data_IF_211240851264
#
_entry.id   IF_211240851264
#
_cell.length_a   1.000
_cell.length_b   1.000
_cell.length_c   1.000
_cell.angle_alpha   90.00
_cell.angle_beta   90.00
_cell.angle_gamma   90.00
#
_symmetry.space_group_name_H-M   'P 1'
#
loop_
_entity.id
_entity.type
_entity.pdbx_description
1 polymer ?
#
# COMPACT_ATOMS: atom_id res chain seq x y z
N UNK A 1 17.12 -3.58 -15.52
CA UNK A 1 16.42 -3.87 -14.39
C UNK A 1 16.30 -2.67 -13.23
N UNK A 2 17.47 -2.02 -12.70
CA UNK A 2 17.46 -0.74 -11.71
C UNK A 2 16.89 -0.11 -12.64
N UNK A 3 16.80 0.67 -14.46
CA UNK A 3 16.13 1.84 -14.73
C UNK A 3 14.48 1.13 -14.98
N UNK A 4 14.22 0.07 -14.22
CA UNK A 4 12.52 -0.34 -14.44
C UNK A 4 12.22 -0.20 -12.89
N UNK A 5 12.97 -0.38 -11.50
CA UNK A 5 12.80 -0.27 -10.21
C UNK A 5 12.82 1.49 -10.01
N UNK A 6 13.66 2.23 -10.91
CA UNK A 6 13.46 3.42 -10.55
C UNK A 6 12.05 4.32 -11.25
N UNK A 7 11.82 3.65 -12.14
CA UNK A 7 10.50 4.06 -12.63
C UNK A 7 8.91 3.53 -12.01
N UNK A 8 9.28 2.69 -11.49
CA UNK A 8 8.23 2.11 -10.08
C UNK A 8 8.33 2.87 -9.20
N UNK A 9 9.78 3.43 -8.73
CA UNK A 9 9.56 4.32 -7.60
C UNK A 9 8.89 5.80 -7.65
N UNK A 10 9.53 6.05 -9.09
CA UNK A 10 8.47 7.74 -9.81
C UNK A 10 7.48 7.31 -9.72
N UNK A 11 6.83 6.49 -10.25
CA UNK A 11 5.04 6.44 -10.49
C UNK A 11 4.46 6.55 -9.59
N UNK A 12 4.79 5.16 -8.00
CA UNK A 12 4.39 5.02 -6.87
C UNK A 12 4.52 6.60 -6.20
N UNK A 13 5.88 7.39 -6.67
CA UNK A 13 5.52 8.47 -5.44
C UNK A 13 4.80 9.60 -6.34
N UNK A 14 4.63 9.68 -7.44
CA UNK A 14 3.41 10.34 -7.64
C UNK A 14 2.10 9.84 -7.61
N UNK A 15 1.78 8.78 -7.34
CA UNK A 15 0.87 7.67 -7.24
C UNK A 15 -0.11 8.41 -5.82
N UNK A 16 1.22 8.62 -4.93
CA UNK A 16 1.00 8.90 -3.42
C UNK A 16 0.82 10.53 -3.11
N UNK A 17 0.76 11.13 -4.25
CA UNK A 17 0.63 12.44 -3.82
C UNK A 17 -0.69 12.98 -4.54
N UNK A 18 -1.54 11.90 -5.06
CA UNK A 18 -3.05 11.51 -5.17
C UNK A 18 -3.87 10.94 -3.85
N UNK A 19 -2.86 9.92 -3.80
CA UNK A 19 -3.23 9.03 -2.36
C UNK A 19 -2.46 9.27 -1.09
N UNK A 20 -2.48 10.19 -0.83
CA UNK A 20 -1.61 10.88 0.43
C UNK A 20 -1.88 10.10 1.80
N UNK A 21 -3.06 9.47 1.99
CA UNK A 21 -3.41 9.30 3.63
C UNK A 21 -2.30 7.61 3.65
N UNK A 22 -2.15 7.29 2.30
CA UNK A 22 -1.57 5.45 2.75
C UNK A 22 0.06 5.89 2.60
N UNK A 23 0.42 7.42 2.23
CA UNK A 23 2.03 7.49 2.78
C UNK A 23 1.92 7.90 4.22
N UNK A 24 0.95 7.96 5.35
CA UNK A 24 0.84 8.04 6.49
C UNK A 24 1.62 7.14 7.76
N UNK A 25 1.05 7.23 8.81
CA UNK A 25 1.38 6.06 9.99
C UNK A 25 -0.13 5.78 10.72
N UNK A 26 -0.14 4.75 11.11
CA UNK A 26 -1.03 4.22 11.98
C UNK A 26 -0.03 4.95 13.65
N UNK A 27 -1.47 5.63 14.34
CA UNK A 27 -0.67 6.19 15.67
C UNK A 27 -0.71 5.65 16.92
N UNK A 28 -2.42 4.75 17.30
CA UNK A 28 -2.83 3.91 18.09
C UNK A 28 -3.38 2.81 18.34
N UNK A 29 -3.46 2.31 16.90
CA UNK A 29 -3.58 1.35 16.12
C UNK A 29 -5.17 1.29 15.80
N UNK A 30 -5.63 2.61 15.84
CA UNK A 30 -7.63 2.51 15.74
C UNK A 30 -7.08 4.40 14.57
N UNK A 31 -6.43 5.33 14.66
CA UNK A 31 -6.52 6.17 14.15
C UNK A 31 -4.89 6.49 13.27
N UNK A 32 -5.01 6.97 11.98
CA UNK A 32 -3.84 7.58 10.98
C UNK A 32 -3.31 8.35 11.25
N UNK A 33 -2.03 9.40 11.19
CA UNK A 33 -1.77 10.59 10.76
C UNK A 33 -1.22 10.73 8.62
N UNK A 34 -1.47 11.39 8.75
CA UNK A 34 -1.37 11.64 7.35
C UNK A 34 0.41 12.59 7.14
N UNK A 35 1.07 12.30 7.62
CA UNK A 35 2.09 12.83 7.88
C UNK A 35 4.01 13.11 6.97
N UNK A 36 2.72 12.22 5.70
CA UNK A 36 3.71 12.60 4.48
C UNK A 36 5.01 11.95 4.77
N UNK A 37 5.48 11.01 5.58
CA UNK A 37 6.04 9.86 6.15
C UNK A 37 6.54 8.97 4.57
N UNK A 38 5.97 9.00 3.94
CA UNK A 38 6.30 8.01 2.63
C UNK A 38 5.94 6.49 3.01
N UNK A 39 6.57 5.54 1.99
CA UNK A 39 5.94 3.81 2.18
C UNK A 39 7.59 3.22 2.00
N UNK A 40 7.35 2.47 2.86
CA UNK A 40 8.57 1.57 2.99
C UNK A 40 8.26 0.71 1.51
N UNK A 41 9.78 0.59 0.62
CA UNK A 41 9.85 -0.19 -0.42
C UNK A 41 11.32 -0.73 -0.33
N UNK A 42 10.87 -2.39 -0.15
CA UNK A 42 11.81 -3.53 0.06
C UNK A 42 12.09 -3.79 -2.11
N UNK A 43 13.29 -3.84 -2.10
CA UNK A 43 13.66 -4.48 -3.90
C UNK A 43 14.15 -5.77 -2.76
N UNK A 44 13.72 -6.91 -3.82
CA UNK A 44 14.78 -8.22 -3.65
C UNK A 44 14.94 -8.91 -4.90
N UNK A 45 16.20 -9.54 -4.77
CA UNK A 45 16.76 -10.37 -6.17
C UNK A 45 16.31 -12.12 -5.41
N UNK A 46 15.35 -12.56 -6.91
CA UNK A 46 15.04 -13.92 -6.77
C UNK A 46 15.75 -14.79 -7.41
N UNK A 47 16.82 -15.53 -7.06
CA UNK A 47 17.61 -16.45 -7.80
C UNK A 47 17.00 -17.45 -8.51
N UNK A 48 15.56 -17.58 -8.85
CA UNK A 48 14.96 -18.26 -9.30
C UNK A 48 13.79 -17.85 -10.59
N UNK A 49 13.26 -18.86 -11.20
CA UNK A 49 12.46 -18.11 -12.57
C UNK A 49 11.01 -18.30 -12.18
N UNK A 50 10.47 -17.40 -12.33
CA UNK A 50 8.90 -17.40 -12.16
C UNK A 50 8.28 -18.02 -12.09
N UNK A 51 8.54 -18.92 -13.50
CA UNK A 51 7.72 -19.99 -13.76
C UNK A 51 7.96 -21.07 -12.63
N UNK A 52 8.47 -21.29 -12.14
CA UNK A 52 9.32 -22.62 -11.56
C UNK A 52 8.65 -22.10 -10.16
N UNK A 53 8.14 -21.00 -9.89
CA UNK A 53 7.96 -20.16 -8.45
C UNK A 53 6.39 -20.52 -8.52
N UNK A 54 5.83 -20.15 -9.48
CA UNK A 54 4.24 -20.31 -9.82
C UNK A 54 3.93 -21.75 -10.22
N UNK A 55 4.73 -22.82 -10.44
CA UNK A 55 4.57 -24.05 -11.06
C UNK A 55 4.68 -24.82 -9.53
N UNK A 56 5.23 -24.43 -8.60
CA UNK A 56 5.03 -24.81 -6.94
C UNK A 56 4.70 -24.13 -6.33
N UNK A 57 3.29 -23.46 -6.33
CA UNK A 57 2.72 -22.29 -5.50
C UNK A 57 2.67 -22.86 -4.17
N UNK A 58 3.50 -22.47 -3.06
CA UNK A 58 3.52 -23.01 -1.47
C UNK A 58 3.58 -21.19 -1.35
N UNK A 59 2.09 -21.67 0.04
CA UNK A 59 2.25 -19.94 0.73
C UNK A 59 3.70 -19.62 1.47
N UNK A 60 4.80 -20.52 1.71
CA UNK A 60 5.34 -19.94 2.59
C UNK A 60 6.78 -19.24 1.86
N UNK A 61 6.40 -19.68 0.16
CA UNK A 61 7.25 -18.91 -0.49
C UNK A 61 6.73 -17.79 -1.09
N UNK A 62 4.85 -17.73 -0.94
CA UNK A 62 4.25 -16.51 -1.45
C UNK A 62 4.51 -15.26 -0.19
N UNK A 63 4.88 -15.89 0.81
CA UNK A 63 5.39 -14.70 2.03
C UNK A 63 6.22 -14.37 1.90
N UNK A 64 7.00 -14.98 1.42
CA UNK A 64 8.48 -14.30 1.37
C UNK A 64 8.76 -13.49 0.23
N UNK A 65 7.61 -12.97 -0.88
CA UNK A 65 7.20 -12.40 -1.89
C UNK A 65 6.56 -11.15 -1.32
N UNK A 66 6.28 -10.90 -0.09
CA UNK A 66 5.63 -9.74 0.55
C UNK A 66 6.68 -9.16 1.69
N UNK A 67 6.37 -7.89 1.64
CA UNK A 67 7.13 -7.05 2.84
C UNK A 67 7.46 -7.27 4.21
N UNK A 68 6.09 -8.07 3.97
CA UNK A 68 6.05 -8.04 5.96
C UNK A 68 5.30 -9.30 5.90
N UNK A 69 4.71 -10.12 7.36
CA UNK A 69 3.61 -11.13 6.65
C UNK A 69 2.42 -9.88 7.33
N UNK A 70 1.08 -10.32 6.65
CA UNK A 70 0.11 -9.72 6.52
C UNK A 70 -0.59 -10.32 7.82
N UNK A 71 -0.52 -11.40 8.40
CA UNK A 71 -1.33 -11.83 9.50
C UNK A 71 -0.60 -11.00 10.46
N UNK A 72 0.23 -10.29 10.67
CA UNK A 72 0.65 -9.47 12.17
C UNK A 72 0.72 -8.13 11.42
N UNK A 73 0.54 -7.03 12.72
CA UNK A 73 0.44 -5.98 12.93
C UNK A 73 2.56 -5.56 12.29
N UNK A 74 2.42 -4.08 11.27
CA UNK A 74 3.65 -3.24 11.52
C UNK A 74 4.26 -3.10 12.79
N UNK A 75 5.07 -3.58 13.16
CA UNK A 75 6.20 -2.72 14.18
C UNK A 75 6.62 -1.05 13.76
N UNK A 76 6.11 -1.00 12.60
CA UNK A 76 6.52 0.72 12.29
C UNK A 76 5.27 1.61 12.20
N UNK A 77 4.29 0.69 12.26
CA UNK A 77 2.95 1.07 12.15
C UNK A 77 2.79 1.78 10.82
N UNK A 78 3.10 1.06 9.82
CA UNK A 78 3.33 1.86 8.15
C UNK A 78 2.01 1.14 7.45
N UNK A 79 1.24 2.02 6.57
CA UNK A 79 0.15 1.94 6.36
C UNK A 79 0.30 0.95 4.88
N UNK A 80 0.95 1.31 4.02
CA UNK A 80 1.41 0.80 2.75
C UNK A 80 2.88 0.03 2.56
N UNK A 81 3.14 -0.86 3.20
CA UNK A 81 4.59 -1.69 3.26
C UNK A 81 4.79 -2.17 1.18
N UNK A 82 5.76 -2.02 0.95
CA UNK A 82 5.90 -2.75 -0.81
C UNK A 82 7.08 -3.40 -0.61
N UNK A 83 7.02 -4.71 -1.68
CA UNK A 83 8.80 -5.50 -2.03
C UNK A 83 8.33 -5.40 -3.86
N UNK A 84 9.05 -5.12 -4.40
CA UNK A 84 9.63 -5.55 -5.55
C UNK A 84 10.35 -6.95 -5.13
N UNK A 85 9.96 -7.66 -6.21
CA UNK A 85 10.64 -8.69 -6.28
C UNK A 85 11.22 -9.24 -7.70
N UNK A 86 12.63 -9.41 -8.07
CA UNK A 86 12.93 -9.58 -9.14
C UNK A 86 13.73 -10.94 -9.91
N UNK A 87 13.24 -11.60 -10.67
CA UNK A 87 13.25 -12.96 -10.86
C UNK A 87 14.31 -12.90 -11.64
N UNK A 88 15.40 -14.39 -11.56
CA UNK A 88 16.40 -14.46 -12.69
C UNK A 88 16.18 -14.66 -14.17
N UNK A 89 15.02 -15.06 -14.51
CA UNK A 89 14.60 -14.66 -15.89
C UNK A 89 13.88 -13.28 -16.31
N UNK A 90 14.08 -12.24 -15.67
CA UNK A 90 13.73 -11.29 -15.73
C UNK A 90 12.14 -10.78 -15.49
N UNK A 91 11.31 -11.46 -14.69
CA UNK A 91 10.10 -11.65 -14.38
C UNK A 91 10.63 -10.47 -12.95
N UNK A 92 8.74 -9.88 -12.66
CA UNK A 92 8.94 -8.75 -11.84
C UNK A 92 7.58 -9.27 -10.60
N UNK A 93 7.77 -9.79 -9.42
CA UNK A 93 6.54 -9.20 -8.06
C UNK A 93 6.43 -8.85 -7.73
N UNK A 94 5.29 -7.93 -7.50
CA UNK A 94 4.88 -6.57 -6.62
C UNK A 94 4.09 -7.01 -5.65
N UNK A 95 4.77 -7.19 -4.29
CA UNK A 95 4.01 -7.85 -2.95
C UNK A 95 3.63 -6.18 -2.20
N UNK A 96 2.08 -6.47 -2.13
CA UNK A 96 1.51 -4.95 -1.79
C UNK A 96 1.07 -5.38 0.03
N UNK A 97 1.65 -4.74 0.83
CA UNK A 97 0.26 -5.29 2.33
C UNK A 97 -0.13 -3.72 2.26
N UNK A 98 -1.39 -3.78 2.95
CA UNK A 98 -2.13 -2.26 2.91
C UNK A 98 -2.92 -2.28 4.23
N UNK A 99 -2.62 -1.80 4.56
CA UNK A 99 -3.97 -1.65 5.91
C UNK A 99 -5.39 -1.35 5.62
N UNK A 100 -5.87 -2.68 6.06
CA UNK A 100 -7.61 -2.74 6.11
C UNK A 100 -8.30 -1.48 7.35
N UNK A 101 -7.59 -1.00 8.06
CA UNK A 101 -7.68 -0.07 8.86
C UNK A 101 -8.63 1.57 7.83
N UNK A 102 -7.94 1.58 7.11
CA UNK A 102 -8.04 2.63 6.15
C UNK A 102 -8.56 2.24 4.70
N UNK A 103 -8.30 0.99 4.32
CA UNK A 103 -9.07 0.62 2.85
C UNK A 103 -10.12 -0.49 3.43
N UNK A 104 -11.06 -0.81 2.04
CA UNK A 104 -11.58 -1.79 1.65
C UNK A 104 -10.83 -2.24 0.46
N UNK A 105 -11.52 -3.16 0.16
CA UNK A 105 -10.60 -4.17 -1.24
C UNK A 105 -11.38 -3.59 -2.42
N UNK A 106 -12.72 -2.40 -3.09
CA UNK A 106 -12.56 -0.88 -3.70
C UNK A 106 -11.17 -0.35 -3.46
N UNK A 107 -10.98 0.62 -2.61
CA UNK A 107 -10.27 1.55 -2.42
C UNK A 107 -8.56 0.49 -2.62
N UNK A 108 -8.37 -0.26 -2.41
CA UNK A 108 -7.04 -1.47 -2.97
C UNK A 108 -6.98 -1.58 -4.26
N UNK A 109 -7.89 -2.01 -5.03
CA UNK A 109 -8.34 -1.92 -6.19
C UNK A 109 -7.69 -0.68 -7.04
N UNK A 110 -8.67 0.74 -6.62
CA UNK A 110 -8.46 2.19 -6.87
C UNK A 110 -7.15 2.12 -7.51
N UNK A 111 -6.32 2.07 -5.27
CA UNK A 111 -5.12 2.58 -5.77
C UNK A 111 -4.24 1.53 -6.62
N UNK A 112 -4.48 0.45 -7.13
CA UNK A 112 -3.80 -0.68 -7.71
C UNK A 112 -3.35 0.02 -9.40
N UNK A 113 -4.58 0.38 -9.51
CA UNK A 113 -5.41 0.63 -11.01
C UNK A 113 -4.55 2.02 -11.34
N UNK A 114 -4.66 3.19 -10.16
CA UNK A 114 -3.81 4.17 -10.41
C UNK A 114 -2.43 4.16 -10.39
N UNK A 115 -1.79 3.34 -9.53
CA UNK A 115 -0.60 3.25 -9.67
C UNK A 115 -0.36 3.06 -11.11
N UNK A 116 -0.89 1.51 -11.35
CA UNK A 116 -0.71 0.85 -12.76
C UNK A 116 -0.65 2.00 -13.90
N UNK A 117 -1.81 2.89 -14.02
CA UNK A 117 -2.08 3.64 -15.03
C UNK A 117 -0.94 4.97 -15.03
N UNK A 118 -0.26 5.26 -14.09
CA UNK A 118 0.24 6.48 -13.70
C UNK A 118 2.18 5.78 -14.37
N UNK A 119 2.33 4.56 -13.70
CA UNK A 119 3.96 3.96 -14.22
C UNK A 119 3.39 3.61 -16.51
N UNK A 120 2.58 3.45 -16.21
CA UNK A 120 2.42 3.25 -18.03
C UNK A 120 2.44 4.77 -18.96
N UNK A 121 1.92 5.60 -18.23
CA UNK A 121 2.32 7.07 -18.58
C UNK A 121 3.79 7.40 -18.85
N UNK A 122 4.27 7.17 -17.34
CA UNK A 122 5.55 7.34 -17.02
C UNK A 122 6.42 7.10 -18.22
N UNK A 123 6.48 5.52 -18.48
CA UNK A 123 6.87 4.76 -19.50
C UNK A 123 6.98 5.44 -20.72
N UNK A 124 5.51 5.58 -21.27
CA UNK A 124 5.59 6.60 -22.94
C UNK A 124 5.41 7.93 -22.59
N UNK A 125 6.20 8.29 -21.69
CA UNK A 125 6.73 9.78 -21.44
C UNK A 125 5.23 10.83 -21.79
N UNK A 126 4.32 10.53 -21.67
CA UNK A 126 2.92 10.67 -21.82
C UNK A 126 2.35 11.55 -20.74
N UNK A 127 1.38 13.18 -20.94
CA UNK A 127 1.21 13.36 -19.80
C UNK A 127 -0.18 12.79 -19.02
N UNK A 128 0.25 12.61 -18.07
CA UNK A 128 -0.85 11.62 -17.15
C UNK A 128 -2.11 12.47 -17.09
N UNK A 129 -3.20 11.91 -17.65
CA UNK A 129 -4.43 12.12 -17.28
C UNK A 129 -5.12 10.95 -16.67
N UNK A 130 -5.07 11.22 -15.47
CA UNK A 130 -5.87 10.83 -14.48
C UNK A 130 -7.44 11.65 -13.91
N UNK A 131 -8.37 10.61 -14.81
CA UNK A 131 -9.43 10.99 -15.14
C UNK A 131 -10.26 11.23 -13.68
N UNK A 132 -10.51 12.66 -13.55
CA UNK A 132 -11.33 13.27 -12.47
C UNK A 132 -12.17 11.64 -11.58
N UNK A 133 -12.56 11.17 -12.31
CA UNK A 133 -13.56 9.89 -11.28
C UNK A 133 -12.66 8.70 -10.86
N UNK A 134 -11.30 9.09 -11.18
CA UNK A 134 -10.55 7.90 -9.71
C UNK A 134 -10.69 8.62 -8.72
N UNK A 135 -10.76 9.66 -8.17
CA UNK A 135 -10.28 10.39 -7.17
C UNK A 135 -11.50 11.21 -6.77
N UNK A 136 -12.16 10.31 -5.99
CA UNK A 136 -13.39 11.43 -4.93
C UNK A 136 -13.04 11.44 -3.35
N UNK A 137 -12.53 13.15 -3.58
CA UNK A 137 -11.81 13.40 -1.97
C UNK A 137 -13.27 13.48 -1.25
N UNK A 138 -13.31 12.45 -0.92
CA UNK A 138 -14.35 11.87 0.37
C UNK A 138 -14.22 12.92 1.97
N UNK A 139 -12.64 13.39 1.85
CA UNK A 139 -12.41 14.36 3.08
C UNK A 139 -13.47 15.66 3.14
N UNK A 140 -13.37 16.01 1.81
CA UNK A 140 -14.53 17.55 1.67
C UNK A 140 -15.87 17.08 1.49
N UNK A 141 -16.35 16.20 1.90
CA UNK A 141 -17.56 15.08 2.19
C UNK A 141 -18.25 15.44 3.57
N UNK A 142 -16.80 14.78 4.19
CA UNK A 142 -16.99 13.86 5.26
C UNK A 142 -15.42 14.89 6.23
N UNK A 143 -15.65 15.94 6.71
CA UNK A 143 -14.31 16.57 7.06
C UNK A 143 -14.27 15.55 8.87
N UNK A 144 -12.82 15.64 8.91
CA UNK A 144 -12.14 14.87 9.78
C UNK A 144 -13.30 15.83 11.53
N UNK A 145 -14.00 15.13 12.40
CA UNK A 145 -14.19 15.72 13.40
C UNK A 145 -13.38 15.88 14.33
N UNK A 146 -12.73 16.98 14.90
CA UNK A 146 -12.00 17.19 15.66
C UNK A 146 -12.39 16.23 17.15
N UNK A 147 -12.08 15.22 17.56
CA UNK A 147 -12.32 14.35 18.40
C UNK A 147 -11.77 15.27 19.57
N UNK A 148 -12.67 15.70 20.35
CA UNK A 148 -12.07 16.48 21.52
C UNK A 148 -12.62 15.70 22.52
N UNK A 149 -11.51 15.66 23.32
CA UNK A 149 -11.33 14.47 23.99
C UNK A 149 -12.61 13.82 24.38
N UNK A 150 -13.04 12.74 24.13
CA UNK A 150 -14.13 11.91 24.58
C UNK A 150 -13.71 11.64 26.15
N UNK A 151 -13.82 12.63 27.61
CA UNK A 151 -14.18 12.04 28.81
C UNK A 151 -14.61 10.25 28.65
N UNK A 152 -13.32 9.28 28.88
CA UNK A 152 -14.15 7.91 28.69
C UNK A 152 -14.44 7.85 30.55
N UNK A 153 -15.35 8.35 30.86
CA UNK A 153 -16.49 7.88 32.11
C UNK A 153 -17.06 7.07 31.48
N UNK A 154 -17.22 5.57 31.77
CA UNK A 154 -18.30 4.67 31.38
C UNK A 154 -18.21 3.63 29.49
N UNK A 155 -17.24 2.95 30.48
CA UNK A 155 -17.64 1.68 29.25
C UNK A 155 -17.22 0.44 30.48
N UNK A 156 -18.82 0.06 31.28
CA UNK A 156 -18.70 -0.74 32.22
C UNK A 156 -18.69 -2.20 31.21
N UNK A 157 -17.85 -2.91 31.16
CA UNK A 157 -17.58 -4.63 30.60
C UNK A 157 -18.63 -5.42 31.22
N UNK A 158 -19.43 -5.88 29.69
CA UNK A 158 -20.56 -6.86 29.94
C UNK A 158 -19.63 -8.21 29.63
N UNK A 159 -19.14 -8.84 30.68
CA UNK A 159 -18.91 -10.36 30.61
C UNK A 159 -20.23 -11.09 30.61
N UNK A 160 -20.02 -12.08 29.45
CA UNK A 160 -21.33 -13.64 29.23
C UNK A 160 -20.78 -14.53 30.36
N UNK A 161 -21.81 -14.83 30.96
CA UNK A 161 -21.85 -16.24 31.55
C UNK A 161 -21.75 -17.08 30.59
#
# INVERSE_FOLDING_TARGET
MENVIDSLKVSLSQTLSYLNPLAGRVKDGITTECNNQGVDLACANVHEDMSNVLMNLKIQVLRKLLPMNPLTRSDDNVLLPLQINCFACGGIAIGVCISHLITDDSSIATFLKTWASISESHAENENITISDKLFMDYSSIFPPKEVHSVDTQFLTRVGIN
#
